data_IF_378369092562
#
_entry.id   IF_378369092562
#
_cell.length_a   1.000
_cell.length_b   1.000
_cell.length_c   1.000
_cell.angle_alpha   90.00
_cell.angle_beta   90.00
_cell.angle_gamma   90.00
#
_symmetry.space_group_name_H-M   'P 1'
#
loop_
_entity.id
_entity.type
_entity.pdbx_description
1 polymer ?
#
# COMPACT_ATOMS: atom_id res chain seq x y z
N UNK A 1 35.50 -2.53 37.28
CA UNK A 1 34.40 -2.61 36.40
C UNK A 1 34.28 -1.71 35.36
N UNK A 2 35.22 -1.43 34.71
CA UNK A 2 34.36 0.02 33.06
C UNK A 2 32.72 -0.67 32.55
N UNK A 3 32.60 0.15 32.52
CA UNK A 3 31.20 0.33 31.59
C UNK A 3 31.69 0.18 30.31
N UNK A 4 31.94 -0.16 29.35
CA UNK A 4 32.42 0.01 28.16
C UNK A 4 31.10 0.39 27.54
N UNK A 5 30.75 1.81 27.66
CA UNK A 5 29.97 2.73 26.41
C UNK A 5 30.74 2.01 25.01
N UNK A 6 29.76 1.82 24.06
CA UNK A 6 30.10 1.77 22.82
C UNK A 6 30.25 2.88 22.23
N UNK A 7 31.02 2.77 21.49
CA UNK A 7 31.84 4.14 20.79
C UNK A 7 30.37 5.05 20.01
N UNK A 8 30.39 6.44 20.30
CA UNK A 8 29.02 6.82 19.24
C UNK A 8 29.77 7.35 17.88
N UNK A 9 29.62 5.88 17.06
CA UNK A 9 29.80 5.78 15.47
C UNK A 9 28.99 6.82 14.59
N UNK A 10 29.61 7.81 14.62
CA UNK A 10 29.41 9.12 13.96
C UNK A 10 28.78 8.01 12.56
N UNK A 11 27.50 9.06 11.62
CA UNK A 11 27.14 9.07 10.09
C UNK A 11 28.23 8.95 9.24
N UNK A 12 29.01 9.65 9.50
CA UNK A 12 30.37 9.72 8.77
C UNK A 12 31.41 8.44 9.31
N UNK A 13 31.25 8.12 9.89
CA UNK A 13 32.38 6.82 10.46
C UNK A 13 31.87 5.88 9.66
N UNK A 14 30.48 6.07 10.06
CA UNK A 14 29.81 4.30 9.73
C UNK A 14 29.77 4.44 8.14
N UNK A 15 29.51 5.36 7.37
CA UNK A 15 29.17 5.09 5.78
C UNK A 15 30.64 5.52 5.16
N UNK A 16 31.85 5.94 5.79
CA UNK A 16 33.00 5.43 5.57
C UNK A 16 33.38 3.94 5.59
N UNK A 17 33.23 3.53 6.64
CA UNK A 17 33.39 2.15 7.03
C UNK A 17 32.55 1.12 5.91
N UNK A 18 31.22 1.41 5.57
CA UNK A 18 30.14 0.33 4.81
C UNK A 18 30.40 0.94 3.13
N UNK A 19 30.91 2.10 3.15
CA UNK A 19 31.39 2.43 1.63
C UNK A 19 32.32 3.58 1.35
N UNK A 20 33.29 2.65 1.01
CA UNK A 20 34.37 3.53 1.16
C UNK A 20 34.81 3.84 -0.16
N UNK A 21 33.86 3.55 -1.14
CA UNK A 21 33.54 3.91 -2.62
C UNK A 21 33.14 5.23 -2.93
N UNK A 22 32.13 5.83 -1.89
CA UNK A 22 30.95 6.45 -2.24
C UNK A 22 31.55 7.84 -1.37
N UNK A 23 31.53 7.73 0.07
CA UNK A 23 32.51 8.64 0.92
C UNK A 23 33.88 8.38 0.95
N UNK A 24 34.53 9.54 0.58
CA UNK A 24 35.93 9.44 1.01
C UNK A 24 36.48 10.23 2.59
N UNK A 25 37.36 9.45 3.33
CA UNK A 25 37.85 9.67 4.39
C UNK A 25 38.08 11.08 4.95
N UNK A 26 38.64 11.97 4.01
CA UNK A 26 38.62 13.15 3.73
C UNK A 26 37.46 14.06 4.55
N UNK A 27 36.08 13.53 3.77
CA UNK A 27 34.89 14.60 3.09
C UNK A 27 34.41 14.92 5.19
N UNK A 28 34.57 16.17 4.71
CA UNK A 28 34.09 16.84 5.85
C UNK A 28 32.33 17.21 5.88
N UNK A 29 31.85 17.61 4.70
CA UNK A 29 30.49 17.54 4.55
C UNK A 29 30.30 17.04 2.94
N UNK A 30 29.85 15.21 3.67
CA UNK A 30 29.23 14.50 2.27
C UNK A 30 28.32 14.68 2.39
N UNK A 31 28.25 14.69 0.88
CA UNK A 31 26.35 14.91 0.36
C UNK A 31 25.60 13.86 0.22
N UNK A 32 25.13 14.05 1.24
CA UNK A 32 23.96 12.45 2.01
C UNK A 32 23.06 12.66 0.71
N UNK A 33 22.51 13.95 0.00
CA UNK A 33 21.58 13.34 -0.79
C UNK A 33 21.90 12.61 -1.91
N UNK A 34 23.07 13.25 -2.54
CA UNK A 34 23.58 12.44 -3.81
C UNK A 34 24.24 11.07 -2.94
N UNK A 35 24.07 10.88 -1.79
CA UNK A 35 25.34 9.60 -1.61
C UNK A 35 24.17 8.21 -1.75
N UNK A 36 22.85 8.82 -1.44
CA UNK A 36 22.02 7.62 -2.12
C UNK A 36 22.01 6.95 -2.74
N UNK A 37 21.79 7.18 -4.14
CA UNK A 37 22.16 6.65 -5.47
C UNK A 37 23.07 6.21 -5.72
N UNK A 38 24.07 6.42 -4.99
CA UNK A 38 25.30 5.73 -5.06
C UNK A 38 25.76 4.99 -4.08
N UNK A 39 24.98 4.68 -2.88
CA UNK A 39 25.17 3.56 -1.93
C UNK A 39 23.90 2.71 -2.69
N UNK A 40 22.55 2.61 -3.35
CA UNK A 40 21.91 2.15 -3.50
C UNK A 40 21.84 1.66 -5.15
N UNK A 41 22.73 1.77 -6.11
CA UNK A 41 23.03 1.82 -7.49
C UNK A 41 22.03 1.13 -8.44
N UNK A 42 20.79 0.03 -7.43
CA UNK A 42 19.68 -0.32 -7.32
C UNK A 42 18.12 0.35 -7.87
N UNK A 43 18.48 1.33 -7.07
CA UNK A 43 17.27 2.01 -6.13
C UNK A 43 16.95 2.96 -7.25
N UNK A 44 16.30 3.69 -8.59
CA UNK A 44 15.80 4.81 -8.66
C UNK A 44 15.20 5.37 -7.35
N UNK A 45 15.39 6.76 -7.53
CA UNK A 45 14.73 8.34 -6.96
C UNK A 45 14.33 8.72 -8.06
N UNK A 46 13.20 9.27 -7.72
CA UNK A 46 12.45 10.28 -8.20
C UNK A 46 12.71 11.40 -7.39
N UNK A 47 11.91 12.41 -8.26
CA UNK A 47 12.15 14.16 -7.50
C UNK A 47 11.69 14.33 -6.33
N UNK A 48 10.52 13.62 -6.01
CA UNK A 48 9.43 13.35 -4.53
C UNK A 48 10.18 12.60 -3.56
N UNK A 49 10.94 12.04 -4.20
CA UNK A 49 11.55 10.48 -3.13
C UNK A 49 12.97 11.46 -2.83
N UNK A 50 13.53 12.37 -3.83
CA UNK A 50 15.04 13.51 -3.20
C UNK A 50 14.27 14.43 -2.57
N UNK A 51 13.35 14.68 -2.71
CA UNK A 51 12.84 15.79 -1.59
C UNK A 51 12.73 15.03 0.02
N UNK A 52 11.75 14.27 -0.08
CA UNK A 52 11.73 12.83 1.02
C UNK A 52 12.78 13.25 2.30
N UNK A 53 14.02 12.30 1.01
CA UNK A 53 15.07 12.09 1.41
C UNK A 53 15.66 13.12 2.48
N UNK A 54 15.71 14.42 1.48
CA UNK A 54 16.34 15.81 2.31
C UNK A 54 15.72 15.86 3.36
N UNK A 55 14.33 16.25 3.46
CA UNK A 55 13.50 16.12 4.77
C UNK A 55 13.63 15.44 5.83
N UNK A 56 14.02 14.24 6.03
CA UNK A 56 14.43 13.09 6.77
C UNK A 56 15.65 13.15 6.87
N UNK A 57 16.53 13.70 6.45
CA UNK A 57 18.18 14.46 6.93
C UNK A 57 18.11 15.64 7.53
N UNK A 58 17.00 16.85 7.76
CA UNK A 58 16.51 17.74 7.91
C UNK A 58 15.82 17.38 9.40
N UNK A 59 15.49 16.14 9.42
CA UNK A 59 14.77 15.84 10.86
C UNK A 59 15.73 15.15 11.46
N UNK A 60 16.48 14.63 11.19
CA UNK A 60 17.87 13.90 11.86
C UNK A 60 18.89 14.98 12.36
N UNK A 61 18.88 16.23 12.00
CA UNK A 61 20.05 16.99 12.22
C UNK A 61 18.63 17.84 13.33
N UNK A 62 17.81 17.84 13.58
CA UNK A 62 16.66 18.44 14.64
C UNK A 62 16.69 17.96 15.38
N UNK A 63 16.43 16.37 15.29
CA UNK A 63 16.81 15.02 16.58
C UNK A 63 18.09 15.15 17.38
N UNK A 64 19.55 15.29 16.30
CA UNK A 64 20.54 15.38 17.11
C UNK A 64 20.97 16.64 17.82
N UNK A 65 20.23 17.82 17.21
CA UNK A 65 20.45 19.10 17.92
C UNK A 65 19.53 18.80 19.26
N UNK A 66 18.38 18.40 19.02
CA UNK A 66 17.60 18.03 20.38
C UNK A 66 18.05 17.44 21.32
N UNK A 67 18.65 16.02 20.86
CA UNK A 67 19.44 15.32 22.21
C UNK A 67 20.67 16.11 22.76
N UNK A 68 21.16 16.57 21.89
CA UNK A 68 22.62 17.39 22.32
C UNK A 68 22.08 18.66 23.47
N UNK A 69 21.08 19.04 23.36
CA UNK A 69 20.33 20.01 24.13
C UNK A 69 19.57 19.91 25.16
N UNK A 70 19.30 18.41 25.11
CA UNK A 70 18.55 18.32 26.30
C UNK A 70 16.79 18.61 25.99
N UNK A 71 16.60 18.91 25.22
CA UNK A 71 15.15 19.52 24.83
C UNK A 71 13.91 18.51 24.39
N UNK A 72 14.03 17.47 25.67
CA UNK A 72 12.59 16.46 25.93
C UNK A 72 11.59 16.76 25.13
N UNK A 73 11.18 17.36 25.22
CA UNK A 73 9.56 17.78 24.79
C UNK A 73 9.96 17.69 23.14
N UNK A 74 10.99 18.51 22.33
CA UNK A 74 10.87 18.55 21.14
C UNK A 74 11.91 16.89 20.73
N UNK A 75 12.23 16.35 21.57
CA UNK A 75 13.12 15.00 21.09
C UNK A 75 11.21 14.32 21.11
N UNK A 76 10.56 13.74 22.15
CA UNK A 76 9.46 12.75 22.11
C UNK A 76 8.35 13.56 20.79
N UNK A 77 8.88 14.35 20.66
CA UNK A 77 7.50 14.84 19.46
C UNK A 77 8.10 14.11 18.05
N UNK A 78 9.40 14.40 18.12
CA UNK A 78 10.22 13.72 16.87
C UNK A 78 10.03 12.43 16.70
N UNK A 79 10.08 11.54 17.89
CA UNK A 79 10.03 10.26 18.20
C UNK A 79 8.29 9.52 17.93
N UNK A 80 7.78 10.59 18.33
CA UNK A 80 6.35 10.05 18.30
C UNK A 80 5.82 10.28 16.39
N UNK A 81 6.79 11.22 16.03
CA UNK A 81 6.36 11.37 14.47
C UNK A 81 6.78 10.56 13.47
N UNK A 82 7.92 9.83 13.98
CA UNK A 82 9.34 8.93 13.52
C UNK A 82 8.42 7.52 13.69
N UNK A 83 7.93 7.29 14.74
CA UNK A 83 7.51 5.87 15.09
C UNK A 83 5.93 5.79 14.22
N UNK A 84 4.99 6.44 14.47
CA UNK A 84 3.67 6.83 13.37
C UNK A 84 4.25 7.05 11.68
N UNK A 85 5.20 7.26 11.29
CA UNK A 85 5.78 7.22 10.02
C UNK A 85 6.12 5.68 9.77
N UNK A 86 6.62 5.33 10.50
CA UNK A 86 7.30 4.06 10.46
C UNK A 86 6.28 2.68 10.77
N UNK A 87 5.31 2.83 11.40
CA UNK A 87 4.00 2.18 11.57
C UNK A 87 3.74 1.22 10.39
N UNK A 88 4.11 2.17 9.00
CA UNK A 88 3.10 1.48 7.77
C UNK A 88 4.53 1.36 6.82
N UNK A 89 5.79 1.53 7.18
CA UNK A 89 7.07 1.60 6.48
C UNK A 89 7.81 0.92 6.90
N UNK A 90 8.47 0.00 5.91
CA UNK A 90 9.98 -0.27 6.12
C UNK A 90 11.06 0.42 6.35
N UNK A 91 11.10 1.02 5.15
CA UNK A 91 12.26 2.37 5.38
C UNK A 91 11.42 3.39 5.40
N UNK A 92 12.50 5.04 5.60
CA UNK A 92 12.08 5.93 5.47
C UNK A 92 11.06 6.60 3.97
N UNK A 93 11.45 5.56 3.08
CA UNK A 93 10.69 5.98 2.09
C UNK A 93 9.90 4.71 1.69
N UNK A 94 9.07 4.28 2.59
CA UNK A 94 8.40 3.29 2.71
C UNK A 94 8.93 1.81 2.30
N UNK A 95 9.06 1.26 1.07
CA UNK A 95 9.60 0.27 1.00
C UNK A 95 11.45 0.81 0.04
N UNK A 96 11.76 1.55 -0.29
CA UNK A 96 13.16 1.88 -0.65
C UNK A 96 13.84 2.31 0.15
N UNK A 97 15.38 1.65 0.44
CA UNK A 97 16.19 2.33 1.53
C UNK A 97 16.82 3.32 0.86
N UNK A 98 17.22 4.12 1.78
CA UNK A 98 18.04 5.92 1.47
C UNK A 98 18.92 5.73 2.37
N UNK A 99 20.12 7.17 2.31
CA UNK A 99 21.27 7.55 3.44
C UNK A 99 20.27 7.26 4.45
N UNK A 100 18.94 8.45 4.46
CA UNK A 100 18.57 8.91 5.80
C UNK A 100 17.78 7.47 6.10
N UNK A 101 17.78 6.45 6.40
CA UNK A 101 17.37 5.62 7.30
C UNK A 101 18.93 5.13 7.87
N UNK A 102 19.92 5.19 7.38
CA UNK A 102 21.31 4.77 7.75
C UNK A 102 21.45 6.00 8.91
N UNK A 103 21.23 7.30 8.38
CA UNK A 103 21.39 8.57 9.45
C UNK A 103 20.24 8.58 10.47
N UNK A 104 18.93 7.86 10.43
CA UNK A 104 18.44 8.00 11.49
C UNK A 104 18.58 7.04 12.26
N UNK A 105 19.31 5.81 12.18
CA UNK A 105 20.16 4.16 12.61
C UNK A 105 21.11 5.39 13.38
N UNK A 106 22.37 5.60 12.71
CA UNK A 106 23.32 6.64 13.61
C UNK A 106 22.98 7.59 14.46
N UNK A 107 22.03 7.97 14.58
CA UNK A 107 21.71 9.11 15.80
C UNK A 107 20.64 8.13 16.90
N UNK A 108 20.07 7.14 16.29
CA UNK A 108 18.85 6.66 17.52
C UNK A 108 19.21 5.35 18.24
N UNK A 109 20.44 4.50 17.42
CA UNK A 109 21.03 3.41 18.16
C UNK A 109 21.80 3.28 19.74
N UNK A 110 21.96 4.83 19.74
CA UNK A 110 22.59 4.97 21.17
C UNK A 110 21.77 5.36 22.28
N UNK A 111 20.31 5.71 21.53
CA UNK A 111 18.85 6.22 22.30
C UNK A 111 18.16 4.86 22.41
N UNK A 112 18.13 3.96 21.38
CA UNK A 112 17.71 2.63 21.79
C UNK A 112 18.10 1.58 22.89
N UNK A 113 19.50 1.57 22.78
CA UNK A 113 20.23 0.91 23.76
C UNK A 113 19.86 1.50 25.14
N UNK A 114 19.67 2.75 25.16
CA UNK A 114 19.23 3.23 26.74
C UNK A 114 17.96 2.39 26.97
N UNK A 115 17.08 2.42 25.98
CA UNK A 115 15.67 1.92 26.27
C UNK A 115 15.28 1.19 26.99
N UNK A 116 14.40 1.23 28.65
CA UNK A 116 13.73 -0.05 29.09
C UNK A 116 13.14 -0.56 27.79
N UNK A 117 12.45 -2.13 28.59
CA UNK A 117 11.87 -2.76 27.88
C UNK A 117 10.44 -1.93 27.96
N UNK A 118 9.96 -1.56 28.56
CA UNK A 118 8.56 -1.12 28.19
C UNK A 118 8.64 0.32 27.04
N UNK A 119 9.62 1.08 26.81
CA UNK A 119 9.92 2.23 26.20
C UNK A 119 10.21 1.33 24.76
N UNK A 120 10.47 0.22 24.76
CA UNK A 120 10.96 -0.36 23.13
C UNK A 120 9.89 -0.74 23.06
N UNK A 121 9.03 -1.66 23.60
CA UNK A 121 7.88 -2.92 22.97
C UNK A 121 6.35 -2.69 24.15
N UNK A 122 6.50 -1.78 25.14
CA UNK A 122 5.25 -1.90 26.03
C UNK A 122 3.92 -1.08 25.19
N UNK A 123 3.50 -1.08 25.68
CA UNK A 123 1.79 -0.24 25.37
C UNK A 123 1.89 1.58 24.26
N UNK A 124 2.66 2.25 25.27
CA UNK A 124 3.26 3.40 24.58
C UNK A 124 4.64 3.02 24.14
N UNK A 125 5.46 2.41 23.38
CA UNK A 125 6.40 1.95 23.19
C UNK A 125 6.85 2.40 21.71
N UNK A 126 8.20 2.48 21.59
CA UNK A 126 8.64 2.89 19.96
C UNK A 126 8.93 2.09 19.10
N UNK A 127 7.92 0.76 19.19
CA UNK A 127 8.13 -0.47 18.36
C UNK A 127 9.00 -0.45 17.23
N UNK A 128 7.91 0.31 16.08
CA UNK A 128 8.38 0.70 15.04
C UNK A 128 9.60 1.24 14.69
N UNK A 129 10.55 2.24 15.45
CA UNK A 129 11.64 2.63 15.62
C UNK A 129 12.91 1.81 16.00
N UNK A 130 12.74 0.89 17.05
CA UNK A 130 13.30 -0.41 17.75
C UNK A 130 13.20 -1.42 16.44
N UNK A 131 12.15 -1.57 15.49
CA UNK A 131 11.83 -2.85 14.28
C UNK A 131 13.28 -1.51 13.38
N UNK A 132 12.85 -0.32 13.17
CA UNK A 132 13.45 0.16 11.93
C UNK A 132 14.94 0.21 12.63
N UNK A 133 15.54 0.09 13.80
CA UNK A 133 17.13 -0.10 14.52
C UNK A 133 17.52 -1.23 14.10
N UNK A 134 16.61 -2.00 14.35
CA UNK A 134 16.95 -3.63 14.11
C UNK A 134 17.41 -4.27 12.94
N UNK A 135 16.10 -3.69 11.84
CA UNK A 135 16.43 -3.70 10.40
C UNK A 135 17.60 -3.18 9.83
N UNK A 136 17.99 -2.30 10.38
CA UNK A 136 19.05 -1.08 9.52
C UNK A 136 20.63 -1.80 9.61
N UNK A 137 20.46 -2.40 11.30
CA UNK A 137 22.10 -2.72 11.58
C UNK A 137 22.33 -4.51 10.91
N UNK A 138 21.26 -4.94 11.19
CA UNK A 138 21.60 -6.46 10.77
C UNK A 138 20.78 -6.80 8.96
N UNK A 139 20.17 -5.80 8.47
CA UNK A 139 19.73 -5.95 6.58
C UNK A 139 20.45 -5.99 5.68
N UNK A 140 20.38 -6.85 5.18
CA UNK A 140 21.79 -7.27 4.15
C UNK A 140 21.19 -6.27 2.87
N UNK A 141 20.16 -5.71 2.99
CA UNK A 141 19.75 -4.24 2.03
C UNK A 141 20.59 -2.99 2.13
N UNK A 142 21.30 -2.85 3.39
CA UNK A 142 22.18 -1.66 3.84
C UNK A 142 23.46 -2.37 3.90
N UNK A 143 23.96 -3.51 3.98
CA UNK A 143 24.84 -4.01 4.52
C UNK A 143 26.43 -3.24 4.76
N UNK A 144 25.60 -3.05 6.11
CA UNK A 144 26.61 -2.09 7.07
C UNK A 144 27.78 -2.43 7.59
N UNK A 145 28.73 -2.13 7.79
CA UNK A 145 29.94 -2.89 8.61
C UNK A 145 30.12 -2.64 9.56
N UNK A 146 28.85 -2.67 10.61
CA UNK A 146 28.79 -2.77 12.37
C UNK A 146 29.70 -4.06 12.71
N UNK A 147 30.71 -3.50 13.83
CA UNK A 147 30.90 -4.80 14.56
C UNK A 147 30.55 -5.14 15.60
N UNK A 148 30.29 -6.13 15.95
CA UNK A 148 29.41 -6.99 16.63
C UNK A 148 29.32 -6.31 18.14
N UNK A 149 30.34 -5.39 18.45
CA UNK A 149 30.18 -4.81 19.88
C UNK A 149 29.50 -3.30 19.89
N UNK A 150 29.25 -2.92 18.42
CA UNK A 150 28.81 -1.78 18.33
C UNK A 150 27.17 -1.89 18.00
N UNK A 151 26.86 -3.58 18.00
CA UNK A 151 25.16 -3.41 17.27
C UNK A 151 24.25 -3.25 18.58
N UNK A 152 22.99 -3.04 18.79
CA UNK A 152 22.46 -3.09 19.62
C UNK A 152 21.83 -4.29 19.89
N UNK A 153 21.79 -4.92 21.34
CA UNK A 153 21.21 -5.95 21.71
C UNK A 153 19.84 -5.85 21.56
N UNK A 154 18.78 -6.42 20.74
CA UNK A 154 17.67 -6.31 20.73
C UNK A 154 16.83 -7.64 20.97
N UNK A 155 16.38 -8.17 21.92
CA UNK A 155 15.71 -9.23 22.07
C UNK A 155 14.36 -9.29 21.42
N UNK A 156 14.44 -10.09 20.36
CA UNK A 156 12.96 -10.53 19.56
C UNK A 156 11.91 -11.41 20.65
N UNK A 157 12.33 -11.55 22.00
CA UNK A 157 11.06 -12.16 22.70
C UNK A 157 10.52 -11.34 23.39
N UNK A 158 11.36 -10.55 23.81
CA UNK A 158 11.04 -9.57 24.77
C UNK A 158 9.96 -8.44 24.23
N UNK A 159 8.57 -9.23 23.98
CA UNK A 159 7.62 -8.04 23.75
C UNK A 159 6.83 -7.91 24.96
N UNK A 160 6.85 -6.60 25.32
CA UNK A 160 5.36 -6.21 26.19
C UNK A 160 4.39 -6.15 25.87
N UNK A 161 3.92 -5.41 25.05
CA UNK A 161 2.58 -5.66 24.12
C UNK A 161 2.90 -5.37 22.37
N UNK A 162 2.07 -6.13 22.15
CA UNK A 162 1.89 -6.31 20.76
C UNK A 162 0.83 -5.10 19.98
N UNK A 163 0.98 -4.43 19.29
CA UNK A 163 0.13 -3.62 18.77
C UNK A 163 -0.94 -4.14 18.19
N UNK A 164 -2.27 -3.86 17.95
CA UNK A 164 -3.27 -4.33 17.14
C UNK A 164 -2.86 -4.31 15.73
N UNK A 165 -3.51 -4.86 14.39
CA UNK A 165 -2.83 -4.57 13.57
C UNK A 165 -4.19 -3.28 13.31
N UNK A 166 -3.00 -2.16 13.18
CA UNK A 166 -3.95 -0.48 12.34
C UNK A 166 -4.52 -1.06 11.29
N UNK A 167 -5.95 -1.31 11.65
CA UNK A 167 -6.89 -1.49 9.95
C UNK A 167 -6.75 -0.02 9.26
N UNK A 168 -6.23 0.57 8.28
CA UNK A 168 -6.69 1.44 7.70
C UNK A 168 -7.53 2.33 7.25
N UNK A 169 -8.41 1.39 7.61
CA UNK A 169 -10.29 1.89 7.83
C UNK A 169 -9.99 2.89 9.40
N UNK A 170 -9.65 2.21 10.04
CA UNK A 170 -9.84 2.70 11.46
C UNK A 170 -8.54 3.76 11.67
N UNK A 171 -7.51 4.17 10.76
CA UNK A 171 -6.60 4.76 10.62
C UNK A 171 -7.24 6.15 9.71
N UNK A 172 -7.73 6.07 9.47
CA UNK A 172 -8.60 6.76 8.19
C UNK A 172 -9.56 7.02 9.27
N UNK A 173 -10.44 6.65 10.08
CA UNK A 173 -11.34 7.32 10.90
C UNK A 173 -11.17 8.13 12.07
N UNK A 174 -9.41 7.76 13.01
CA UNK A 174 -9.01 8.01 13.48
C UNK A 174 -8.37 9.68 13.51
N UNK A 175 -7.39 9.47 12.37
CA UNK A 175 -7.34 10.83 11.45
C UNK A 175 -8.45 11.58 11.37
N UNK A 176 -9.57 11.71 10.53
CA UNK A 176 -10.59 11.98 10.35
C UNK A 176 -11.29 12.38 12.11
N UNK A 177 -11.10 11.84 12.92
CA UNK A 177 -11.75 11.72 14.16
C UNK A 177 -10.69 13.08 14.64
N UNK A 178 -9.12 12.64 14.71
CA UNK A 178 -8.26 13.95 15.15
C UNK A 178 -8.03 15.37 14.16
N UNK A 179 -8.69 15.26 13.22
CA UNK A 179 -9.08 16.71 12.33
C UNK A 179 -10.16 17.28 12.53
N UNK A 180 -11.18 15.99 13.00
CA UNK A 180 -12.58 16.79 13.73
C UNK A 180 -12.80 17.81 14.97
N UNK A 181 -11.90 17.03 15.51
CA UNK A 181 -11.31 17.42 17.18
C UNK A 181 -10.56 18.96 16.66
N UNK A 182 -10.00 18.92 16.07
CA UNK A 182 -8.98 19.80 15.57
C UNK A 182 -9.69 20.80 15.05
N UNK A 183 -10.74 20.77 14.76
CA UNK A 183 -11.88 21.77 14.04
C UNK A 183 -12.70 22.63 15.27
N UNK A 184 -12.94 22.32 16.52
CA UNK A 184 -13.87 23.67 17.33
C UNK A 184 -12.41 23.67 18.35
N UNK A 185 -12.13 25.24 18.44
CA UNK A 185 -11.20 25.97 19.10
C UNK A 185 -12.53 26.50 20.12
N UNK A 186 -12.61 26.26 21.47
CA UNK A 186 -12.62 27.18 22.74
C UNK A 186 -12.24 26.75 24.10
N UNK A 187 -11.46 27.51 24.13
CA UNK A 187 -10.95 27.72 25.76
C UNK A 187 -9.39 26.99 25.70
N UNK A 188 -8.43 27.54 25.90
CA UNK A 188 -6.84 28.24 26.34
C UNK A 188 -6.56 26.95 26.64
N UNK A 189 -5.13 26.69 25.24
CA UNK A 189 -4.04 27.46 26.20
C UNK A 189 -2.61 26.54 25.06
N UNK A 190 -1.79 27.60 24.66
CA UNK A 190 -0.83 28.02 23.95
C UNK A 190 -0.07 25.86 23.42
N UNK A 191 -0.06 25.78 22.16
CA UNK A 191 1.27 24.79 21.92
C UNK A 191 1.01 25.44 19.75
N UNK A 192 1.48 26.42 19.23
CA UNK A 192 1.70 26.52 18.10
C UNK A 192 2.29 25.03 17.85
N UNK A 193 2.44 24.11 16.74
CA UNK A 193 3.48 23.41 16.20
C UNK A 193 4.76 24.15 15.64
N UNK A 194 6.50 24.44 15.93
CA UNK A 194 7.09 24.90 16.04
C UNK A 194 7.75 24.42 14.88
N UNK A 195 7.38 25.48 13.55
CA UNK A 195 8.19 24.81 12.21
C UNK A 195 9.25 26.16 12.03
N UNK A 196 10.69 25.40 12.76
CA UNK A 196 11.99 26.49 12.97
C UNK A 196 12.36 25.61 11.46
N UNK A 197 12.70 27.13 10.52
CA UNK A 197 13.83 26.49 9.65
C UNK A 197 13.35 27.12 8.16
N UNK A 198 13.05 28.13 7.59
CA UNK A 198 13.98 29.43 7.06
C UNK A 198 13.06 30.32 6.37
N UNK A 199 13.44 31.33 7.13
CA UNK A 199 13.24 32.48 7.02
C UNK A 199 13.79 33.08 5.67
N UNK A 200 13.51 34.15 4.61
CA UNK A 200 14.29 34.94 4.36
C UNK A 200 13.01 36.38 3.37
N UNK A 201 13.22 37.50 4.24
CA UNK A 201 12.66 38.79 4.11
C UNK A 201 11.72 38.86 2.57
N UNK A 202 10.70 39.48 2.65
CA UNK A 202 10.26 40.80 2.76
C UNK A 202 10.09 41.56 1.69
N UNK A 203 8.91 41.86 0.96
CA UNK A 203 8.30 42.86 1.26
C UNK A 203 6.85 43.06 0.16
N UNK A 204 5.92 42.89 0.47
CA UNK A 204 4.85 43.58 0.87
C UNK A 204 4.27 44.60 0.02
N UNK A 205 3.23 44.63 0.54
CA UNK A 205 1.92 45.84 0.22
C UNK A 205 0.85 46.19 -0.62
N UNK A 206 -0.31 46.19 -0.55
CA UNK A 206 -1.53 47.00 -0.87
C UNK A 206 -1.91 46.14 -2.05
N UNK A 207 -3.48 45.68 -1.40
CA UNK A 207 -4.63 46.40 -1.24
C UNK A 207 -5.03 47.55 -2.19
N UNK A 208 -6.17 47.54 -2.77
CA UNK A 208 -7.76 47.54 -2.56
C UNK A 208 -8.60 47.64 -3.72
N UNK A 209 -9.33 46.66 -3.67
CA UNK A 209 -11.16 47.15 -4.09
C UNK A 209 -11.22 48.07 -5.49
N UNK A 210 -12.08 46.97 -6.40
CA UNK A 210 -13.19 47.61 -6.93
C UNK A 210 -13.54 48.67 -8.03
N UNK A 211 -14.26 48.13 -8.97
CA UNK A 211 -15.78 48.39 -9.36
C UNK A 211 -15.48 49.85 -10.58
N UNK A 212 -16.36 49.30 -11.87
CA UNK A 212 -17.01 50.17 -12.53
C UNK A 212 -16.42 51.33 -13.95
N UNK A 213 -16.57 51.30 -14.92
CA UNK A 213 -17.34 50.81 -15.80
C UNK A 213 -17.18 51.36 -17.26
N UNK A 214 -17.44 51.09 -18.37
CA UNK A 214 -17.71 51.39 -19.88
C UNK A 214 -16.11 52.69 -20.58
N UNK A 215 -16.42 51.95 -21.91
CA UNK A 215 -15.61 52.45 -23.06
C UNK A 215 -14.43 52.35 -23.63
N UNK A 216 -14.85 51.78 -24.52
CA UNK A 216 -14.10 51.41 -25.97
C UNK A 216 -13.55 52.79 -26.95
N UNK A 217 -12.81 52.90 -27.67
CA UNK A 217 -12.62 51.90 -28.69
C UNK A 217 -11.13 51.78 -29.11
N UNK A 218 -10.04 50.44 -29.69
CA UNK A 218 -9.85 49.91 -30.72
C UNK A 218 -8.46 51.11 -30.87
N UNK A 219 -6.76 50.41 -31.29
CA UNK A 219 -6.18 49.99 -32.37
C UNK A 219 -5.21 48.57 -31.99
N UNK A 220 -6.05 46.93 -32.88
CA UNK A 220 -5.24 46.81 -34.00
C UNK A 220 -3.77 46.43 -33.94
N UNK A 221 -3.38 45.34 -33.92
CA UNK A 221 -2.51 44.66 -34.83
C UNK A 221 -2.98 43.49 -34.39
N UNK A 222 -3.51 42.93 -35.97
CA UNK A 222 -3.73 41.34 -36.37
C UNK A 222 -3.08 40.40 -37.08
N UNK A 223 -2.55 39.29 -37.09
CA UNK A 223 -2.66 38.58 -38.15
C UNK A 223 -1.36 37.61 -37.39
N UNK A 224 -1.67 36.31 -37.25
CA UNK A 224 -2.87 35.42 -38.92
C UNK A 224 -2.91 34.08 -38.01
N UNK A 225 -4.93 33.40 -38.47
CA UNK A 225 -5.02 32.44 -38.11
C UNK A 225 -5.06 31.02 -38.45
N UNK A 226 -4.56 30.02 -38.84
CA UNK A 226 -4.53 28.76 -39.52
C UNK A 226 -5.99 27.81 -38.00
N UNK A 227 -6.85 28.11 -38.84
CA UNK A 227 -7.60 27.33 -38.84
C UNK A 227 -8.02 25.99 -37.77
N UNK A 228 -9.15 26.05 -37.26
CA UNK A 228 -9.87 25.37 -36.48
C UNK A 228 -10.74 23.83 -37.15
N UNK A 229 -9.93 22.83 -36.35
CA UNK A 229 -10.43 21.58 -36.76
C UNK A 229 -11.62 21.51 -35.27
N UNK A 230 -13.08 21.91 -35.70
CA UNK A 230 -14.04 21.42 -34.86
C UNK A 230 -14.50 20.14 -34.11
N UNK A 231 -14.15 20.31 -32.94
CA UNK A 231 -13.86 18.81 -32.58
C UNK A 231 -15.75 19.00 -32.48
N UNK A 232 -16.62 18.06 -32.91
CA UNK A 232 -17.84 17.70 -33.14
C UNK A 232 -18.12 17.64 -31.55
N UNK A 233 -19.24 18.14 -30.92
CA UNK A 233 -19.73 17.14 -30.31
C UNK A 233 -20.42 16.31 -29.59
N UNK A 234 -19.09 15.30 -28.46
CA UNK A 234 -19.83 14.25 -28.14
C UNK A 234 -21.06 13.96 -28.05
N UNK A 235 -21.38 13.07 -28.39
CA UNK A 235 -22.71 12.57 -28.28
C UNK A 235 -23.02 12.24 -26.78
N UNK A 236 -24.15 12.94 -26.44
CA UNK A 236 -24.52 12.65 -24.91
C UNK A 236 -24.12 11.23 -24.95
N UNK A 237 -23.81 10.84 -23.65
CA UNK A 237 -23.44 9.59 -23.55
C UNK A 237 -25.19 8.85 -23.45
N UNK A 238 -25.07 7.69 -24.45
CA UNK A 238 -26.46 6.46 -24.28
C UNK A 238 -26.42 6.64 -22.87
N UNK A 239 -28.00 6.32 -22.73
CA UNK A 239 -28.18 6.22 -20.84
C UNK A 239 -27.59 4.96 -20.72
N UNK A 240 -26.79 5.70 -19.19
CA UNK A 240 -25.69 3.91 -18.75
C UNK A 240 -26.25 3.22 -18.76
N UNK A 241 -26.24 1.84 -18.91
CA UNK A 241 -26.40 0.90 -18.72
C UNK A 241 -26.70 0.28 -17.28
N UNK A 242 -27.56 -0.40 -16.81
CA UNK A 242 -27.77 -0.46 -15.07
C UNK A 242 -26.43 -0.77 -15.24
N UNK A 243 -25.68 -0.51 -13.99
CA UNK A 243 -24.41 -1.16 -13.34
C UNK A 243 -24.90 -3.01 -13.22
N UNK A 244 -24.13 -3.57 -14.24
CA UNK A 244 -24.22 -5.69 -14.03
C UNK A 244 -22.74 -5.90 -13.16
N UNK A 245 -23.03 -7.41 -12.65
CA UNK A 245 -22.03 -7.93 -12.32
C UNK A 245 -21.19 -8.58 -13.65
N UNK A 246 -21.10 -7.98 -15.13
CA UNK A 246 -20.19 -8.53 -16.00
C UNK A 246 -19.48 -7.34 -16.45
N UNK A 247 -19.53 -6.10 -15.05
CA UNK A 247 -18.15 -4.97 -15.53
C UNK A 247 -17.41 -5.84 -14.62
N UNK A 248 -17.24 -7.02 -13.90
CA UNK A 248 -16.29 -6.98 -13.33
C UNK A 248 -15.37 -8.24 -13.87
N UNK A 249 -14.32 -7.78 -14.53
CA UNK A 249 -13.37 -8.81 -14.78
C UNK A 249 -13.06 -10.26 -13.89
N UNK A 250 -13.78 -11.16 -14.35
CA UNK A 250 -13.40 -12.30 -13.77
C UNK A 250 -13.42 -13.54 -15.01
N UNK A 251 -12.04 -13.57 -13.98
CA UNK A 251 -11.50 -14.98 -15.75
C UNK A 251 -10.30 -15.88 -14.78
N UNK A 252 -10.00 -17.36 -15.76
CA UNK A 252 -8.99 -18.32 -14.76
C UNK A 252 -7.82 -17.81 -14.59
N UNK A 253 -7.06 -18.27 -13.52
CA UNK A 253 -6.01 -17.83 -13.18
C UNK A 253 -5.59 -18.87 -13.24
N UNK A 254 -4.50 -19.35 -13.76
CA UNK A 254 -3.20 -20.31 -12.92
C UNK A 254 -1.98 -19.95 -12.09
N UNK A 255 -1.99 -20.10 -10.77
CA UNK A 255 -1.36 -19.99 -9.97
C UNK A 255 0.31 -20.51 -10.36
N UNK A 256 1.26 -20.62 -10.76
CA UNK A 256 2.45 -21.00 -11.30
C UNK A 256 3.13 -21.15 -9.70
N UNK A 257 3.43 -20.09 -8.96
CA UNK A 257 3.96 -20.45 -7.73
C UNK A 257 3.49 -19.89 -6.48
N UNK A 258 3.47 -19.90 -5.76
CA UNK A 258 3.09 -19.35 -4.21
C UNK A 258 4.29 -19.45 -3.21
N UNK A 259 4.28 -18.32 -2.58
CA UNK A 259 5.54 -18.05 -1.45
C UNK A 259 4.56 -17.57 -0.09
N UNK A 260 5.53 -17.77 1.28
CA UNK A 260 4.91 -16.94 1.83
C UNK A 260 5.48 -15.16 1.79
N UNK A 261 4.22 -14.78 2.13
CA UNK A 261 4.78 -12.95 2.08
C UNK A 261 6.01 -13.05 2.94
N UNK A 262 7.18 -11.97 2.89
CA UNK A 262 8.32 -12.26 3.40
C UNK A 262 7.92 -11.41 4.64
N UNK A 263 6.86 -9.92 4.20
CA UNK A 263 6.74 -9.50 5.89
C UNK A 263 5.38 -9.56 6.47
N UNK A 264 4.37 -10.71 5.83
CA UNK A 264 3.27 -11.08 6.37
C UNK A 264 3.16 -12.34 6.84
N UNK A 265 3.17 -12.57 7.87
CA UNK A 265 2.57 -14.23 8.08
C UNK A 265 1.41 -14.76 7.22
N UNK A 266 0.21 -14.14 7.86
CA UNK A 266 -1.00 -14.16 6.96
C UNK A 266 -0.92 -14.33 5.70
N UNK A 267 -0.29 -13.69 5.48
CA UNK A 267 -0.19 -13.73 3.31
C UNK A 267 0.63 -14.23 2.12
N UNK A 268 0.33 -14.93 1.39
CA UNK A 268 0.40 -15.64 0.31
C UNK A 268 0.87 -14.52 -0.62
N UNK A 269 2.22 -14.84 -1.37
CA UNK A 269 2.54 -13.55 -2.33
C UNK A 269 2.54 -14.44 -3.51
N UNK A 270 1.85 -14.88 -4.49
CA UNK A 270 1.23 -15.67 -6.06
C UNK A 270 1.97 -14.92 -6.92
N UNK A 271 2.26 -15.88 -7.68
CA UNK A 271 2.54 -15.53 -9.28
C UNK A 271 1.65 -16.09 -10.35
N UNK A 272 0.62 -15.69 -10.68
CA UNK A 272 -0.80 -16.12 -11.39
C UNK A 272 -0.94 -15.55 -12.99
N UNK A 273 -1.04 -16.49 -13.79
CA UNK A 273 -1.26 -16.35 -14.96
C UNK A 273 -2.71 -16.18 -15.03
N UNK A 274 -3.08 -15.18 -16.01
CA UNK A 274 -4.03 -14.73 -15.46
C UNK A 274 -4.66 -14.34 -17.57
N UNK A 275 -3.69 -15.15 -18.07
CA UNK A 275 -3.59 -15.00 -19.60
C UNK A 275 -3.81 -13.77 -20.27
N UNK A 276 -2.82 -12.61 -19.21
CA UNK A 276 -2.90 -11.07 -19.71
C UNK A 276 -1.54 -11.13 -21.21
N UNK A 277 -2.09 -10.15 -21.77
CA UNK A 277 -1.18 -9.85 -23.49
C UNK A 277 0.28 -9.52 -22.77
N UNK A 278 0.91 -10.22 -23.25
CA UNK A 278 2.64 -9.19 -23.37
C UNK A 278 2.52 -7.83 -23.04
N UNK A 279 3.16 -7.01 -22.07
CA UNK A 279 3.16 -5.02 -21.72
C UNK A 279 1.63 -4.94 -21.07
N UNK A 280 1.03 -6.00 -20.73
CA UNK A 280 -0.40 -5.73 -19.87
C UNK A 280 0.07 -4.90 -19.03
N UNK A 281 -0.59 -3.18 -18.47
CA UNK A 281 -1.14 -2.97 -17.01
C UNK A 281 -0.72 -3.70 -16.21
N UNK A 282 -0.35 -3.40 -14.81
CA UNK A 282 -0.06 -4.09 -13.85
C UNK A 282 0.62 -5.67 -14.18
N UNK A 283 1.24 -6.42 -15.17
CA UNK A 283 1.78 -7.77 -15.36
C UNK A 283 3.25 -7.55 -15.21
N UNK A 284 3.86 -8.71 -15.17
CA UNK A 284 5.66 -8.74 -15.69
C UNK A 284 5.74 -10.20 -16.30
N UNK A 285 7.09 -9.73 -16.95
CA UNK A 285 7.14 -11.53 -17.36
C UNK A 285 7.60 -12.08 -16.01
N UNK A 286 7.56 -13.84 -16.24
CA UNK A 286 8.61 -14.43 -15.57
C UNK A 286 9.12 -15.49 -16.23
N UNK A 287 10.53 -14.66 -15.91
CA UNK A 287 11.34 -15.47 -16.74
C UNK A 287 11.59 -17.19 -17.01
N UNK A 288 10.98 -17.88 -15.86
CA UNK A 288 11.30 -19.37 -15.85
C UNK A 288 10.02 -19.81 -16.88
N UNK A 289 8.67 -19.36 -17.19
CA UNK A 289 8.04 -19.87 -17.76
C UNK A 289 7.57 -19.13 -19.32
N UNK A 290 8.23 -17.78 -19.00
CA UNK A 290 7.81 -16.90 -20.25
C UNK A 290 6.84 -16.27 -20.61
N UNK A 291 5.47 -16.49 -19.58
CA UNK A 291 4.36 -16.05 -19.43
C UNK A 291 4.16 -14.63 -18.97
N UNK A 292 3.53 -13.74 -19.12
CA UNK A 292 2.91 -12.60 -18.70
C UNK A 292 2.04 -13.28 -17.74
N UNK A 293 2.63 -12.39 -16.41
CA UNK A 293 2.06 -12.99 -15.05
C UNK A 293 1.59 -11.63 -14.07
N UNK A 294 0.83 -11.97 -13.04
CA UNK A 294 -0.10 -10.76 -12.45
C UNK A 294 0.89 -11.27 -10.74
N UNK A 295 1.09 -10.69 -9.95
CA UNK A 295 1.60 -10.66 -8.67
C UNK A 295 0.24 -10.35 -7.87
N UNK A 296 -0.24 -11.56 -7.01
CA UNK A 296 -1.26 -11.61 -6.32
C UNK A 296 -0.83 -11.80 -4.35
N UNK A 297 -1.16 -10.76 -3.69
CA UNK A 297 -1.18 -11.04 -2.62
C UNK A 297 -2.39 -11.47 -1.76
N UNK A 298 -2.41 -12.43 -1.07
CA UNK A 298 -3.70 -13.45 -0.40
C UNK A 298 -4.19 -13.69 1.05
N UNK A 299 -4.90 -13.47 1.72
CA UNK A 299 -5.12 -13.83 3.33
C UNK A 299 -4.94 -15.21 2.91
N UNK A 300 -4.38 -15.98 2.86
CA UNK A 300 -4.52 -16.99 3.10
C UNK A 300 -3.55 -18.47 3.62
N UNK A 301 -2.62 -17.97 3.98
CA UNK A 301 -1.90 -18.54 4.62
C UNK A 301 -2.52 -18.26 6.60
N UNK A 302 -2.22 -20.02 6.51
CA UNK A 302 -3.12 -20.16 7.86
C UNK A 302 -4.67 -20.91 7.47
N UNK A 303 -5.01 -20.51 6.42
CA UNK A 303 -6.40 -21.14 6.14
C UNK A 303 -6.45 -22.14 4.65
N UNK A 304 -5.30 -22.18 4.28
CA UNK A 304 -5.08 -23.14 2.72
C UNK A 304 -3.58 -23.29 3.09
N UNK A 305 -2.94 -24.57 2.64
CA UNK A 305 -1.34 -25.17 2.92
C UNK A 305 -0.98 -24.41 1.85
N UNK A 306 0.29 -24.16 1.77
CA UNK A 306 0.81 -23.59 0.49
C UNK A 306 1.34 -24.50 -0.23
N UNK A 307 1.49 -25.75 -0.25
CA UNK A 307 1.18 -26.94 -0.93
C UNK A 307 0.51 -27.18 -1.91
N UNK A 308 -1.34 -27.12 -1.14
CA UNK A 308 -2.13 -26.85 -1.95
C UNK A 308 -2.62 -25.31 -2.99
N UNK A 309 -1.37 -24.51 -2.94
CA UNK A 309 -1.47 -23.57 -3.71
C UNK A 309 -0.59 -23.48 -5.30
N UNK A 310 0.23 -24.41 -4.90
CA UNK A 310 1.02 -24.61 -6.38
C UNK A 310 0.56 -25.25 -7.19
N UNK A 311 0.59 -24.90 -8.68
CA UNK A 311 0.18 -25.00 -9.95
C UNK A 311 -1.19 -25.14 -9.97
N UNK A 312 -1.87 -24.27 -9.09
CA UNK A 312 -3.77 -24.89 -8.58
C UNK A 312 -4.37 -23.81 -9.66
N UNK A 313 -5.34 -24.08 -10.28
CA UNK A 313 -6.56 -23.29 -11.16
C UNK A 313 -7.31 -22.36 -10.10
N UNK A 314 -7.60 -21.05 -10.63
CA UNK A 314 -8.48 -20.76 -9.37
C UNK A 314 -9.16 -19.23 -10.66
N UNK A 315 -10.32 -19.06 -10.00
CA UNK A 315 -11.11 -17.50 -10.83
C UNK A 315 -10.34 -16.48 -9.73
N UNK A 316 -9.74 -15.39 -10.44
CA UNK A 316 -9.46 -14.34 -10.46
C UNK A 316 -10.19 -13.03 -10.69
N UNK A 317 -10.30 -12.09 -9.91
CA UNK A 317 -10.46 -10.87 -10.26
C UNK A 317 -9.42 -10.02 -10.41
N UNK A 318 -9.28 -9.17 -11.95
CA UNK A 318 -8.52 -8.96 -13.12
C UNK A 318 -8.54 -7.40 -13.20
N UNK A 319 -9.83 -6.64 -12.87
CA UNK A 319 -9.81 -5.19 -13.05
C UNK A 319 -10.20 -4.40 -11.61
N UNK A 320 -9.62 -5.14 -10.56
CA UNK A 320 -9.72 -4.10 -9.37
C UNK A 320 -8.49 -3.27 -9.44
N UNK A 321 -8.38 -1.82 -8.87
CA UNK A 321 -7.52 -1.18 -8.72
C UNK A 321 -6.25 -1.72 -7.93
N UNK A 322 -4.79 -1.73 -8.42
CA UNK A 322 -3.98 -2.48 -7.73
C UNK A 322 -3.97 -2.27 -6.06
N UNK A 323 -3.68 -2.93 -4.97
CA UNK A 323 -3.63 -2.59 -3.73
C UNK A 323 -2.12 -3.10 -3.22
N UNK A 324 -1.08 -2.22 -2.51
CA UNK A 324 -0.13 -2.70 -1.56
C UNK A 324 -0.48 -3.08 -0.84
N UNK A 325 0.11 -4.36 -0.69
CA UNK A 325 0.10 -4.98 0.72
C UNK A 325 0.98 -5.27 1.35
N UNK A 326 1.76 -4.68 2.63
CA UNK A 326 2.93 -4.86 3.09
C UNK A 326 4.24 -4.89 2.51
N UNK A 327 4.32 -3.90 1.03
CA UNK A 327 4.69 -3.52 0.42
C UNK A 327 5.05 -4.08 -0.73
N UNK A 328 3.98 -5.22 -0.92
CA UNK A 328 3.57 -6.26 -2.31
C UNK A 328 2.82 -5.44 -3.31
N UNK A 329 2.59 -4.95 -4.28
CA UNK A 329 1.28 -4.70 -5.09
C UNK A 329 0.85 -6.07 -5.53
N UNK A 330 -0.24 -5.88 -5.02
CA UNK A 330 -0.99 -7.23 -5.67
C UNK A 330 -2.08 -6.39 -6.70
N UNK A 331 -1.97 -7.10 -8.19
CA UNK A 331 -2.58 -6.88 -9.27
C UNK A 331 -3.85 -7.57 -9.70
N UNK A 332 -4.02 -8.25 -8.53
CA UNK A 332 -6.06 -8.86 -8.97
C UNK A 332 -5.87 -9.12 -7.55
N UNK A 333 -7.29 -10.20 -7.62
CA UNK A 333 -8.02 -11.22 -6.24
C UNK A 333 -8.00 -12.20 -6.74
N UNK A 334 -7.84 -13.17 -5.38
CA UNK A 334 -8.39 -14.68 -6.21
C UNK A 334 -10.15 -14.82 -4.98
N UNK A 335 -10.56 -15.35 -6.23
CA UNK A 335 -11.99 -15.77 -5.22
C UNK A 335 -11.74 -16.89 -4.44
N UNK A 336 -12.68 -16.48 -3.58
CA UNK A 336 -12.48 -17.45 -2.33
C UNK A 336 -14.05 -17.69 -1.49
N UNK A 337 -14.84 -18.27 -1.47
CA UNK A 337 -15.70 -19.23 -0.32
C UNK A 337 -15.34 -19.28 0.96
N UNK A 338 -16.29 -18.47 1.63
CA UNK A 338 -16.34 -18.84 2.95
C UNK A 338 -17.59 -18.18 3.94
N UNK A 339 -17.86 -19.38 5.11
CA UNK A 339 -19.21 -19.00 5.96
C UNK A 339 -19.62 -17.58 5.74
N UNK A 340 -21.02 -17.85 5.74
CA UNK A 340 -21.46 -16.01 6.01
C UNK A 340 -21.57 -16.43 7.40
N UNK A 341 -21.21 -14.87 7.86
CA UNK A 341 -20.59 -14.71 9.73
C UNK A 341 -22.19 -13.85 9.72
N UNK A 342 -23.10 -14.32 10.84
CA UNK A 342 -24.27 -13.36 10.93
C UNK A 342 -23.48 -12.21 11.54
N UNK A 343 -24.25 -10.79 11.48
CA UNK A 343 -24.05 -9.55 11.73
C UNK A 343 -23.66 -9.21 13.32
N UNK A 344 -22.56 -9.14 13.73
CA UNK A 344 -22.09 -9.23 14.94
C UNK A 344 -21.20 -10.34 15.67
N UNK A 345 -20.63 -11.26 14.60
CA UNK A 345 -19.40 -12.25 14.86
C UNK A 345 -18.28 -12.00 14.40
N UNK A 346 -17.14 -12.07 14.81
CA UNK A 346 -15.75 -11.90 13.79
C UNK A 346 -15.59 -12.95 13.10
N UNK A 347 -15.19 -12.97 11.61
CA UNK A 347 -15.33 -12.92 10.49
C UNK A 347 -14.39 -13.88 10.24
N UNK A 348 -13.41 -14.45 10.30
CA UNK A 348 -11.84 -15.01 9.90
C UNK A 348 -11.26 -16.02 9.99
N UNK A 349 -12.26 -16.61 10.84
CA UNK A 349 -11.75 -18.08 11.26
C UNK A 349 -12.66 -19.41 10.77
N UNK A 350 -13.78 -19.15 9.59
CA UNK A 350 -14.23 -20.13 9.03
C UNK A 350 -13.54 -21.12 8.00
N UNK A 351 -13.75 -22.22 7.36
CA UNK A 351 -13.08 -22.71 6.40
C UNK A 351 -13.30 -21.81 5.32
N UNK A 352 -12.19 -21.96 4.55
CA UNK A 352 -11.88 -21.05 3.01
C UNK A 352 -11.79 -22.07 2.18
N UNK A 353 -12.86 -21.56 1.09
CA UNK A 353 -12.27 -22.79 -0.17
C UNK A 353 -12.25 -21.53 -1.40
N UNK A 354 -11.21 -22.15 -1.93
CA UNK A 354 -10.85 -21.52 -3.37
C UNK A 354 -11.91 -21.92 -4.12
N UNK A 355 -12.37 -20.96 -5.28
CA UNK A 355 -13.29 -21.61 -6.49
C UNK A 355 -12.45 -21.48 -7.21
N UNK A 356 -12.94 -23.09 -7.76
CA UNK A 356 -12.24 -24.01 -8.52
C UNK A 356 -12.82 -23.70 -10.33
N UNK A 357 -12.44 -23.39 -10.99
CA UNK A 357 -12.83 -23.15 -12.52
C UNK A 357 -13.04 -24.33 -12.98
N UNK A 358 -13.45 -24.89 -14.31
CA UNK A 358 -13.61 -25.91 -14.75
C UNK A 358 -12.63 -26.41 -15.23
N UNK A 359 -11.91 -28.07 -15.46
CA UNK A 359 -10.48 -28.18 -15.14
C UNK A 359 -9.80 -28.05 -16.28
N UNK A 360 -10.27 -28.33 -17.87
CA UNK A 360 -9.92 -27.71 -18.90
C UNK A 360 -9.52 -26.27 -19.44
N UNK A 361 -10.49 -25.61 -18.35
CA UNK A 361 -10.65 -23.95 -18.67
C UNK A 361 -8.77 -23.81 -18.91
N UNK A 362 -8.58 -22.83 -19.91
CA UNK A 362 -7.15 -22.17 -20.11
C UNK A 362 -7.18 -20.93 -19.24
N UNK A 363 -5.75 -20.88 -18.66
CA UNK A 363 -5.61 -19.34 -18.14
C UNK A 363 -5.70 -18.41 -18.95
N UNK A 364 -6.91 -17.06 -18.76
CA UNK A 364 -7.37 -15.88 -19.20
C UNK A 364 -8.75 -16.40 -20.08
N UNK A 365 -9.18 -17.23 -19.80
CA UNK A 365 -10.44 -17.75 -20.12
C UNK A 365 -11.83 -17.03 -19.09
N UNK A 366 -12.22 -15.71 -19.99
CA UNK A 366 -13.56 -15.79 -19.39
C UNK A 366 -14.44 -16.50 -18.12
N UNK A 367 -14.97 -15.81 -17.22
CA UNK A 367 -16.07 -16.38 -16.44
C UNK A 367 -16.69 -15.04 -16.02
N UNK A 368 -17.93 -15.94 -16.54
CA UNK A 368 -19.46 -14.90 -15.93
C UNK A 368 -20.47 -15.54 -15.55
N UNK A 369 -21.31 -14.84 -14.86
CA UNK A 369 -22.77 -15.16 -14.67
C UNK A 369 -23.59 -15.39 -15.26
N UNK A 370 -24.25 -16.71 -15.10
CA UNK A 370 -25.33 -16.90 -16.44
C UNK A 370 -26.37 -16.21 -16.41
N UNK A 371 -26.74 -15.56 -17.65
CA UNK A 371 -28.02 -14.33 -17.71
C UNK A 371 -27.40 -13.06 -17.31
N UNK A 372 -25.93 -12.50 -16.79
CA UNK A 372 -25.97 -11.56 -16.65
C UNK A 372 -24.16 -11.34 -17.24
N UNK A 373 -24.09 -11.55 -18.81
CA UNK A 373 -22.77 -11.87 -19.30
C UNK A 373 -22.83 -10.57 -20.23
N UNK A 374 -24.28 -10.29 -20.73
CA UNK A 374 -24.39 -9.11 -21.83
C UNK A 374 -23.31 -7.99 -21.56
N UNK A 375 -22.53 -7.71 -21.13
CA UNK A 375 -21.83 -6.48 -20.42
C UNK A 375 -20.06 -7.23 -20.89
N UNK A 376 -19.27 -6.39 -21.30
CA UNK A 376 -17.79 -6.30 -21.28
C UNK A 376 -17.24 -5.61 -19.98
N UNK A 377 -16.03 -6.63 -19.34
CA UNK A 377 -15.53 -5.79 -18.08
C UNK A 377 -14.90 -4.48 -18.35
N UNK A 378 -15.11 -3.79 -17.69
CA UNK A 378 -14.60 -2.24 -17.65
C UNK A 378 -13.25 -2.71 -17.33
N UNK A 379 -12.15 -1.57 -17.95
CA UNK A 379 -10.59 -1.73 -18.29
C UNK A 379 -9.65 -1.79 -16.48
N UNK A 380 -10.44 -0.97 -15.81
CA UNK A 380 -10.63 -0.92 -14.70
C UNK A 380 -11.54 -0.34 -13.23
N UNK A 381 -12.29 -1.15 -12.13
CA UNK A 381 -13.32 -0.43 -11.65
C UNK A 381 -13.04 0.64 -10.94
N UNK A 382 -13.72 1.32 -10.92
CA UNK A 382 -13.31 3.22 -9.94
C UNK A 382 -14.09 2.90 -8.58
N UNK A 383 -13.46 2.85 -7.61
CA UNK A 383 -13.69 2.35 -6.23
C UNK A 383 -14.70 3.63 -5.83
N UNK A 384 -14.65 4.90 -6.30
CA UNK A 384 -15.68 5.69 -6.04
C UNK A 384 -17.58 5.17 -6.70
N UNK A 385 -17.38 3.90 -7.49
CA UNK A 385 -18.42 3.79 -7.88
C UNK A 385 -18.93 2.44 -7.13
N UNK A 386 -18.16 2.02 -6.21
CA UNK A 386 -18.50 0.91 -5.45
C UNK A 386 -18.88 -0.59 -6.31
N UNK A 387 -18.99 -0.82 -7.78
CA UNK A 387 -19.46 -1.85 -8.29
C UNK A 387 -18.97 -3.09 -7.49
N UNK A 388 -17.86 -3.84 -7.05
CA UNK A 388 -17.48 -5.03 -6.94
C UNK A 388 -18.74 -4.62 -5.25
N UNK A 389 -18.73 -3.95 -4.19
CA UNK A 389 -19.10 -3.91 -3.04
C UNK A 389 -20.97 -3.48 -3.36
N UNK A 390 -21.11 -3.21 -4.71
CA UNK A 390 -22.82 -3.70 -4.75
C UNK A 390 -23.19 -4.87 -5.33
N UNK A 391 -22.28 -5.78 -6.09
CA UNK A 391 -22.42 -7.30 -6.40
C UNK A 391 -22.07 -8.28 -5.22
N UNK A 392 -21.04 -7.60 -4.72
CA UNK A 392 -20.06 -9.07 -4.05
C UNK A 392 -21.15 -9.47 -3.14
N UNK A 393 -22.47 -8.75 -2.17
CA UNK A 393 -23.11 -9.79 -1.42
C UNK A 393 -24.42 -10.52 -2.27
N UNK A 394 -24.36 -10.36 -3.58
CA UNK A 394 -24.79 -11.56 -4.11
C UNK A 394 -24.18 -12.82 -4.53
N UNK A 395 -22.77 -12.73 -3.76
CA UNK A 395 -22.15 -14.08 -4.97
C UNK A 395 -21.99 -15.09 -3.82
N UNK A 396 -22.46 -15.95 -4.15
CA UNK A 396 -23.11 -17.13 -3.06
C UNK A 396 -22.77 -19.06 -3.38
N UNK A 397 -22.64 -19.88 -3.02
CA UNK A 397 -22.64 -21.06 -3.62
C UNK A 397 -24.09 -21.79 -3.24
N UNK A 398 -24.52 -22.90 -4.21
CA UNK A 398 -25.56 -22.97 -4.36
C UNK A 398 -25.55 -25.00 -2.84
N UNK A 399 -26.70 -25.22 -3.28
CA UNK A 399 -26.27 -26.55 -2.80
C UNK A 399 -25.73 -27.31 -3.33
N UNK A 400 -25.23 -27.39 -4.35
CA UNK A 400 -24.74 -28.39 -5.30
C UNK A 400 -22.95 -27.98 -5.10
N UNK A 401 -22.94 -26.84 -4.36
CA UNK A 401 -21.63 -26.40 -4.00
C UNK A 401 -21.34 -25.75 -5.65
N UNK A 402 -21.97 -25.23 -6.86
CA UNK A 402 -21.83 -24.52 -7.63
C UNK A 402 -21.67 -22.61 -7.30
N UNK A 403 -20.72 -22.02 -7.51
CA UNK A 403 -20.33 -20.63 -7.39
C UNK A 403 -21.64 -19.55 -8.14
N UNK A 404 -22.34 -18.83 -7.81
CA UNK A 404 -23.73 -18.39 -8.57
C UNK A 404 -23.74 -16.92 -7.74
N UNK A 405 -24.58 -16.11 -8.57
CA UNK A 405 -25.10 -14.66 -8.54
C UNK A 405 -26.33 -15.00 -8.24
N UNK A 406 -27.01 -14.32 -6.92
CA UNK A 406 -28.39 -14.74 -6.57
C UNK A 406 -28.52 -12.96 -6.56
N UNK A 407 -29.57 -12.35 -7.56
CA UNK A 407 -29.79 -10.86 -7.70
C UNK A 407 -30.67 -10.59 -6.55
N UNK A 408 -31.47 -11.66 -5.94
CA UNK A 408 -32.60 -11.45 -4.52
C UNK A 408 -31.85 -10.47 -3.14
N UNK A 409 -30.02 -10.70 -3.81
CA UNK A 409 -29.35 -10.30 -2.54
C UNK A 409 -28.97 -8.54 -3.02
N UNK A 410 -29.07 -8.58 -3.94
CA UNK A 410 -28.65 -7.17 -4.35
C UNK A 410 -29.70 -5.71 -4.77
N UNK A 411 -30.22 -5.14 -4.17
CA UNK A 411 -31.20 -4.27 -4.24
C UNK A 411 -31.21 -3.24 -5.42
N UNK A 412 -30.35 -3.50 -6.13
CA UNK A 412 -29.88 -2.87 -7.71
C UNK A 412 -30.75 -2.92 -8.67
N UNK A 413 -30.63 -4.63 -8.75
CA UNK A 413 -30.87 -5.68 -9.76
C UNK A 413 -31.75 -6.67 -9.95
N UNK A 414 -32.50 -6.11 -8.31
CA UNK A 414 -33.36 -7.25 -8.04
C UNK A 414 -34.58 -7.19 -8.67
N UNK A 415 -35.05 -8.40 -9.27
CA UNK A 415 -36.56 -8.65 -9.77
C UNK A 415 -36.26 -7.70 -11.25
N UNK A 416 -34.67 -7.55 -11.96
CA UNK A 416 -34.62 -7.13 -12.98
C UNK A 416 -35.18 -8.15 -14.18
N UNK A 417 -36.24 -7.18 -15.02
CA UNK A 417 -36.76 -8.23 -15.98
C UNK A 417 -36.09 -8.37 -17.03
N UNK A 418 -36.01 -9.83 -17.61
CA UNK A 418 -35.38 -10.51 -18.69
C UNK A 418 -34.14 -10.78 -18.16
N UNK A 419 -33.57 -10.84 -16.84
CA UNK A 419 -32.94 -11.30 -15.98
C UNK A 419 -32.89 -12.59 -15.07
N UNK A 420 -32.12 -14.48 -14.61
CA UNK A 420 -32.61 -15.05 -13.92
C UNK A 420 -32.48 -14.39 -12.13
N UNK A 421 -33.25 -14.68 -11.74
CA UNK A 421 -32.78 -14.34 -10.17
C UNK A 421 -31.62 -15.17 -9.71
N UNK A 422 -31.09 -16.22 -9.99
CA UNK A 422 -30.08 -16.59 -9.61
C UNK A 422 -29.23 -17.42 -11.27
N UNK A 423 -28.25 -16.87 -10.93
CA UNK A 423 -26.93 -17.37 -12.68
C UNK A 423 -25.99 -17.78 -12.08
N UNK A 424 -25.61 -19.40 -12.64
CA UNK A 424 -24.41 -19.86 -11.93
C UNK A 424 -22.83 -18.83 -12.81
N UNK A 425 -21.80 -19.04 -12.25
CA UNK A 425 -20.62 -19.15 -12.31
C UNK A 425 -19.92 -19.93 -13.45
N UNK A 426 -19.79 -19.17 -14.66
CA UNK A 426 -19.31 -20.71 -15.81
C UNK A 426 -18.50 -19.67 -16.52
N UNK A 427 -17.44 -20.42 -17.00
CA UNK A 427 -16.18 -20.32 -17.86
C UNK A 427 -17.14 -20.05 -19.84
N UNK A 428 -16.34 -18.91 -20.28
CA UNK A 428 -16.60 -19.55 -21.38
C UNK A 428 -17.29 -20.52 -22.56
N UNK A 429 -15.73 -21.04 -22.68
CA UNK A 429 -16.05 -22.89 -22.90
C UNK A 429 -17.15 -23.65 -22.67
N UNK A 430 -18.30 -23.25 -21.35
CA UNK A 430 -18.59 -23.74 -20.86
C UNK A 430 -18.06 -24.74 -18.99
N UNK A 431 -18.83 -24.97 -18.48
CA UNK A 431 -18.94 -25.33 -17.46
C UNK A 431 -18.62 -24.68 -15.90
N UNK A 432 -19.22 -24.84 -14.93
CA UNK A 432 -19.25 -24.39 -13.48
C UNK A 432 -18.29 -24.61 -12.61
N UNK A 433 -17.98 -23.26 -12.39
CA UNK A 433 -17.34 -22.87 -11.04
C UNK A 433 -17.77 -23.22 -9.76
N UNK A 434 -16.64 -24.44 -8.97
CA UNK A 434 -17.50 -24.95 -7.90
C UNK A 434 -16.62 -24.68 -6.87
N UNK A 435 -17.11 -25.01 -5.71
CA UNK A 435 -16.23 -24.97 -4.06
C UNK A 435 -16.01 -26.57 -3.72
N UNK A 436 -14.88 -27.01 -2.89
CA UNK A 436 -15.26 -28.26 -2.37
C UNK A 436 -15.97 -28.70 -1.46
N UNK A 437 -16.74 -28.14 -0.73
CA UNK A 437 -17.54 -28.68 0.61
C UNK A 437 -18.98 -27.50 0.69
N UNK A 438 -18.38 -25.65 1.02
CA UNK A 438 -19.26 -25.09 1.31
C UNK A 438 -20.74 -24.66 0.44
N UNK A 439 -21.63 -24.71 1.40
CA UNK A 439 -22.74 -24.57 0.65
C UNK A 439 -23.51 -23.27 1.31
N UNK A 440 -24.62 -22.38 0.46
CA UNK A 440 -24.99 -20.87 1.04
C UNK A 440 -23.75 -19.93 1.40
N UNK A 441 -22.87 -20.33 1.22
CA UNK A 441 -21.35 -19.38 1.80
C UNK A 441 -21.22 -18.48 1.13
N UNK A 442 -20.70 -17.05 1.69
CA UNK A 442 -20.11 -15.73 0.94
C UNK A 442 -19.22 -16.18 -0.36
N UNK A 443 -19.02 -15.68 -1.40
CA UNK A 443 -17.81 -15.43 -2.35
C UNK A 443 -17.59 -14.45 -2.47
N UNK A 444 -16.31 -13.96 -1.89
CA UNK A 444 -15.24 -12.96 -2.39
C UNK A 444 -14.19 -12.72 -2.85
#
# INVERSE_FOLDING_TARGET
>A
MATAAAPETSLLSLLYRSYPAVISSDSTEPDYLHASAKIFPQVTFNEAEEADIKQWLNTVSGLKTSLANDQKDVTTGILDQLNIHLATRTTLLGAKPSVADIAIYAVLAPVVEKWTPEERTGEKGYHHIVRHVDFVQNGRLFSLQIPEEEKIAIDLNDVKFVPKPVDPKEEKERKKREKASAQNPDANNESKPLVIGQGKAEQAAKAQTQAGADGAPVKTNKKEKKEKKEKAPKPAPAPAAPPAPSLIDLRVGHILRAINHPNADSLYVSTIDCGDAPGSDNTSLDEETGKTVRTVCSGLNGLIPLEEMQGRKIVAVCNLKPVTMRGVKSCAMVLAASPRVAEGEDSHAGPVELVNPPADAPAGERISFEGWNDGQPEKQLNPKKKVWETFQPGFTTTADREVAFDSSAVPSVHGQEGKPALGKLVAASGGICTVKSLTNATVR
#
